data_IF_767586852463
#
_entry.id   IF_767586852463
#
_cell.length_a   1.000
_cell.length_b   1.000
_cell.length_c   1.000
_cell.angle_alpha   90.00
_cell.angle_beta   90.00
_cell.angle_gamma   90.00
#
_symmetry.space_group_name_H-M   'P 1'
#
loop_
_entity.id
_entity.type
_entity.pdbx_description
1 polymer ?
#
# COMPACT_ATOMS: atom_id res chain seq x y z
N UNK A 1 -6.46 2.49 21.50
CA UNK A 1 -6.20 3.93 20.47
C UNK A 1 -7.35 3.30 19.16
N UNK A 2 -7.63 4.38 18.52
CA UNK A 2 -8.43 3.65 17.43
C UNK A 2 -7.64 3.77 15.97
N UNK A 3 -7.46 2.61 15.43
CA UNK A 3 -6.72 2.72 13.53
C UNK A 3 -7.29 4.06 13.12
N UNK A 4 -6.90 5.06 12.60
CA UNK A 4 -7.41 6.14 11.33
C UNK A 4 -6.75 5.93 9.64
N UNK A 5 -7.98 5.93 9.26
CA UNK A 5 -7.98 5.84 8.07
C UNK A 5 -7.02 6.98 7.19
N UNK A 6 -6.36 6.65 6.50
CA UNK A 6 -5.78 7.85 6.09
C UNK A 6 -6.07 8.60 4.68
N UNK A 7 -5.76 9.32 4.53
CA UNK A 7 -6.07 10.34 2.89
C UNK A 7 -5.26 10.47 2.33
N UNK A 8 -5.46 10.98 0.79
CA UNK A 8 -4.28 10.90 0.04
C UNK A 8 -4.03 12.44 0.05
N UNK A 9 -4.10 13.29 1.00
CA UNK A 9 -3.52 14.32 1.26
C UNK A 9 -2.23 14.39 2.54
N UNK A 10 -2.85 13.34 3.22
CA UNK A 10 -2.52 13.27 4.78
C UNK A 10 -0.93 11.83 4.44
N UNK A 11 -1.16 11.31 3.14
CA UNK A 11 0.47 10.37 2.51
C UNK A 11 1.97 11.34 2.50
N UNK A 12 1.91 12.24 1.96
CA UNK A 12 2.94 13.09 1.91
C UNK A 12 3.39 13.52 3.05
N UNK A 13 2.75 13.56 4.06
CA UNK A 13 3.12 14.09 5.56
C UNK A 13 3.67 13.08 6.44
N UNK A 14 3.67 11.60 5.85
CA UNK A 14 4.31 10.73 6.81
C UNK A 14 5.13 10.03 6.14
N UNK A 15 5.69 11.00 5.60
CA UNK A 15 7.32 10.32 4.58
C UNK A 15 8.43 10.04 5.56
N UNK A 16 8.54 10.91 6.65
CA UNK A 16 9.39 10.41 7.70
C UNK A 16 9.16 9.21 8.99
N UNK A 17 7.68 8.65 8.43
CA UNK A 17 7.64 7.88 8.97
C UNK A 17 6.71 6.74 8.48
N UNK A 18 6.90 6.38 7.30
CA UNK A 18 6.48 5.14 6.36
C UNK A 18 5.25 4.07 7.43
N UNK A 19 4.21 4.72 7.81
CA UNK A 19 3.65 3.39 8.59
C UNK A 19 1.88 3.74 8.61
N UNK A 20 1.63 3.34 7.17
CA UNK A 20 0.01 3.47 7.10
C UNK A 20 -0.65 2.43 7.97
N UNK A 21 -0.55 2.40 9.46
CA UNK A 21 -1.23 1.62 10.29
C UNK A 21 -2.92 0.86 9.67
N UNK A 22 -3.29 -0.03 9.54
CA UNK A 22 -4.53 -0.53 9.23
C UNK A 22 -4.97 -0.86 7.56
N UNK A 23 -3.98 -0.18 7.11
CA UNK A 23 -3.78 -0.67 6.02
C UNK A 23 -3.29 -1.70 5.23
N UNK A 24 -3.44 -1.78 4.16
CA UNK A 24 -2.86 -3.12 2.88
C UNK A 24 -2.50 -2.31 1.92
N UNK A 25 -1.01 -2.41 1.31
CA UNK A 25 -0.66 -1.97 0.57
C UNK A 25 -0.34 -3.00 -0.82
N UNK A 26 -1.25 -2.45 -1.91
CA UNK A 26 -1.50 -3.75 -2.61
C UNK A 26 -0.90 -3.34 -3.91
N UNK A 27 0.08 -4.08 -4.86
CA UNK A 27 1.45 -3.55 -5.86
C UNK A 27 0.29 -5.10 -6.89
N UNK A 28 -0.37 -4.22 -8.14
CA UNK A 28 -1.31 -4.99 -9.18
C UNK A 28 -0.15 -5.17 -10.43
N UNK A 29 -0.39 -5.89 -11.55
CA UNK A 29 0.74 -5.95 -12.39
C UNK A 29 0.75 -4.83 -13.00
N UNK A 30 -0.07 -4.07 -13.28
CA UNK A 30 -0.56 -2.17 -14.41
C UNK A 30 -1.76 -1.62 -13.45
N UNK A 31 -2.12 -0.15 -14.11
CA UNK A 31 -2.56 0.44 -13.09
C UNK A 31 -4.38 -0.29 -13.77
N UNK A 32 -4.23 -0.81 -15.05
CA UNK A 32 -6.00 -1.13 -15.59
C UNK A 32 -6.41 -2.50 -14.24
N UNK A 33 -4.86 -3.33 -13.79
CA UNK A 33 -5.35 -4.17 -12.79
C UNK A 33 -5.91 -3.91 -11.55
N UNK A 34 -5.07 -2.58 -11.30
CA UNK A 34 -5.34 -1.71 -10.12
C UNK A 34 -7.06 -1.16 -10.27
N UNK A 35 -7.20 -0.53 -11.36
CA UNK A 35 -8.70 -0.34 -11.25
C UNK A 35 -9.88 -0.69 -11.13
N UNK A 36 -9.20 -2.65 -11.54
CA UNK A 36 -10.40 -4.19 -11.64
C UNK A 36 -10.26 -4.55 -9.90
N UNK A 37 -8.87 -4.54 -9.14
CA UNK A 37 -9.53 -4.48 -8.50
C UNK A 37 -9.77 -3.75 -7.19
N UNK A 38 -9.83 -2.48 -7.47
CA UNK A 38 -10.55 -1.18 -6.51
C UNK A 38 -12.23 -1.66 -6.88
N UNK A 39 -12.66 -1.96 -7.81
CA UNK A 39 -13.84 -2.32 -8.53
C UNK A 39 -14.21 -3.42 -7.65
N UNK A 40 -13.63 -4.28 -7.42
CA UNK A 40 -14.13 -5.85 -7.00
C UNK A 40 -14.26 -5.70 -5.38
N UNK A 41 -12.68 -4.50 -4.67
CA UNK A 41 -12.73 -4.65 -3.15
C UNK A 41 -14.49 -3.51 -2.93
N UNK A 42 -14.71 -2.71 -3.65
CA UNK A 42 -15.95 -1.92 -4.02
C UNK A 42 -17.29 -3.09 -4.05
N UNK A 43 -17.11 -3.62 -4.58
CA UNK A 43 -18.47 -4.76 -4.77
C UNK A 43 -18.03 -6.07 -3.61
N UNK A 44 -17.52 -6.10 -2.89
CA UNK A 44 -17.09 -7.00 -1.57
C UNK A 44 -17.39 -6.19 -0.44
N UNK A 45 -17.93 -4.79 -0.29
CA UNK A 45 -18.43 -3.84 0.26
C UNK A 45 -17.89 -2.59 1.07
N UNK A 46 -16.39 -2.82 0.19
CA UNK A 46 -15.90 -1.44 1.00
C UNK A 46 -15.76 -0.45 0.52
N UNK A 47 -15.76 1.14 1.21
CA UNK A 47 -16.35 2.12 0.92
C UNK A 47 -14.79 2.59 -0.09
N UNK A 48 -15.45 3.50 -1.07
CA UNK A 48 -14.64 3.74 -2.05
C UNK A 48 -13.69 4.91 -1.08
N UNK A 49 -14.07 5.57 -0.24
CA UNK A 49 -12.77 6.25 0.60
C UNK A 49 -11.93 5.39 1.21
N UNK A 50 -12.08 4.17 1.83
CA UNK A 50 -11.10 3.17 2.07
C UNK A 50 -10.62 2.90 1.16
N UNK A 51 -10.18 3.15 -0.05
CA UNK A 51 -9.66 2.79 -0.68
C UNK A 51 -8.55 3.72 -1.94
N UNK A 52 -7.48 4.10 -1.35
CA UNK A 52 -6.48 4.93 -2.00
C UNK A 52 -5.67 4.14 -3.28
N UNK A 53 -6.27 4.78 -4.82
CA UNK A 53 -5.25 4.26 -5.89
C UNK A 53 -4.23 5.27 -6.27
N UNK A 54 -2.86 4.49 -6.88
CA UNK A 54 -1.76 5.75 -7.22
C UNK A 54 -1.61 4.56 -8.53
N UNK A 55 -1.64 5.31 -9.19
CA UNK A 55 -0.38 5.03 -10.39
C UNK A 55 1.10 4.62 -10.66
N UNK A 56 1.08 4.00 -11.60
CA UNK A 56 3.17 3.27 -11.08
C UNK A 56 3.70 4.50 -11.12
N UNK A 57 3.53 5.86 -11.84
CA UNK A 57 4.29 7.02 -11.98
C UNK A 57 4.08 7.85 -10.32
N UNK A 58 2.89 7.77 -9.66
CA UNK A 58 2.44 8.18 -8.66
C UNK A 58 3.37 7.83 -7.85
N UNK A 59 3.01 6.45 -7.70
CA UNK A 59 3.75 5.67 -6.47
C UNK A 59 5.48 6.06 -6.47
N UNK A 60 5.99 5.93 -7.70
CA UNK A 60 7.51 5.68 -7.93
C UNK A 60 7.83 7.32 -7.27
N UNK A 61 7.27 8.00 -7.62
CA UNK A 61 7.08 9.89 -7.14
C UNK A 61 7.56 9.76 -5.79
N UNK A 62 6.25 8.96 -4.63
CA UNK A 62 6.29 9.06 -3.34
C UNK A 62 7.38 8.29 -2.72
N UNK A 63 7.84 6.81 -3.39
CA UNK A 63 8.87 6.27 -2.82
C UNK A 63 10.24 6.85 -3.43
N UNK A 64 10.47 7.30 -4.41
CA UNK A 64 11.93 8.19 -4.17
C UNK A 64 11.95 9.46 -3.26
N UNK A 65 10.60 9.80 -3.14
CA UNK A 65 10.45 11.39 -2.29
C UNK A 65 10.73 10.72 -0.59
N UNK A 66 9.93 9.57 -0.06
CA UNK A 66 10.42 8.37 0.93
C UNK A 66 11.75 8.34 1.26
N UNK A 67 12.54 7.33 0.21
CA UNK A 67 13.67 6.88 0.51
C UNK A 67 14.93 8.28 0.43
N UNK A 68 14.20 9.35 0.01
CA UNK A 68 15.50 10.28 -0.16
C UNK A 68 15.26 10.89 1.59
N UNK A 69 14.32 11.43 2.36
CA UNK A 69 14.34 11.15 3.55
C UNK A 69 15.02 10.33 4.40
N UNK A 70 14.09 8.32 3.81
CA UNK A 70 14.86 7.58 5.09
C UNK A 70 16.29 7.61 5.22
N UNK A 71 17.00 7.69 3.95
CA UNK A 71 18.47 8.14 4.19
C UNK A 71 19.02 8.58 5.10
N UNK A 72 18.68 9.77 5.59
CA UNK A 72 18.81 10.59 6.79
C UNK A 72 18.74 10.13 8.32
N UNK A 73 18.19 8.74 8.21
CA UNK A 73 17.71 8.56 9.53
C UNK A 73 18.06 7.09 9.73
N UNK A 74 18.55 6.70 10.43
CA UNK A 74 19.52 5.02 10.95
C UNK A 74 18.52 4.26 11.34
N UNK A 75 18.73 3.38 11.17
CA UNK A 75 17.81 2.02 11.65
C UNK A 75 15.93 2.06 10.95
N UNK A 76 16.44 2.54 9.83
CA UNK A 76 15.24 2.10 8.89
C UNK A 76 15.15 0.68 8.25
N UNK A 77 16.16 0.05 8.11
CA UNK A 77 17.00 -1.14 7.31
C UNK A 77 15.85 -1.77 6.56
N UNK A 78 14.73 -2.81 7.56
CA UNK A 78 13.83 -3.05 6.74
C UNK A 78 12.70 -2.17 5.31
N UNK A 79 12.03 -1.37 6.73
CA UNK A 79 11.31 -0.22 6.27
C UNK A 79 12.37 0.19 4.22
N UNK A 80 13.29 0.56 4.18
CA UNK A 80 13.89 1.28 2.94
C UNK A 80 14.04 0.10 2.17
N UNK A 81 14.36 -1.39 2.77
CA UNK A 81 14.30 -2.49 2.10
C UNK A 81 13.09 -2.69 0.81
N UNK A 82 11.67 -2.75 1.76
CA UNK A 82 10.39 -2.83 1.48
C UNK A 82 9.71 -1.35 0.43
N UNK A 83 10.63 -0.36 1.07
CA UNK A 83 10.43 0.66 -0.08
C UNK A 83 11.27 0.63 -1.48
N UNK A 84 12.36 0.36 -1.59
CA UNK A 84 13.10 0.05 -2.51
C UNK A 84 12.31 -1.09 -3.39
N UNK A 85 11.55 -2.08 -2.58
CA UNK A 85 10.64 -2.89 -3.98
C UNK A 85 9.67 -2.69 -4.29
N UNK A 86 9.08 -1.15 -3.43
CA UNK A 86 8.03 -0.86 -4.19
C UNK A 86 8.55 0.22 -5.07
N UNK A 87 9.16 0.85 -5.16
CA UNK A 87 9.84 2.09 -6.46
C UNK A 87 10.36 1.09 -7.08
N UNK A 88 11.21 -0.37 -7.29
CA UNK A 88 11.14 -1.09 -8.28
C UNK A 88 10.05 -1.59 -9.12
N UNK A 89 9.05 -2.04 -8.28
CA UNK A 89 7.63 -2.72 -9.10
C UNK A 89 7.08 -1.45 -9.82
N UNK A 90 6.92 -0.06 -8.82
CA UNK A 90 6.62 1.36 -9.83
C UNK A 90 7.07 0.95 -10.62
N UNK A 91 8.80 0.86 -10.98
CA UNK A 91 9.34 1.37 -12.19
C UNK A 91 9.15 0.43 -13.09
N UNK A 92 8.11 -0.96 -12.65
CA UNK A 92 7.73 -2.03 -13.72
C UNK A 92 6.28 -1.49 -14.37
N UNK A 93 5.89 -0.74 -13.87
CA UNK A 93 4.62 -0.60 -14.05
C UNK A 93 3.70 -0.86 -13.19
N UNK A 94 3.84 -1.26 -11.77
CA UNK A 94 2.55 -1.88 -10.68
C UNK A 94 1.52 -0.58 -10.71
N UNK A 95 0.89 -1.18 -10.93
CA UNK A 95 -0.56 0.06 -10.34
C UNK A 95 -0.86 -0.20 -8.47
N UNK A 96 -1.49 0.54 -7.85
CA UNK A 96 -1.64 0.72 -6.03
C UNK A 96 -2.28 0.91 -5.73
N UNK A 97 -2.85 0.13 -4.89
CA UNK A 97 -4.21 0.60 -3.79
C UNK A 97 -3.63 0.48 -2.92
N UNK A 98 -4.06 1.47 -1.64
CA UNK A 98 -4.00 1.18 -0.57
C UNK A 98 -4.79 0.97 0.02
N UNK A 99 -5.34 0.53 1.04
CA UNK A 99 -6.64 -0.31 1.20
C UNK A 99 -6.85 -0.49 2.93
N UNK A 100 -7.56 0.79 3.36
CA UNK A 100 -7.82 0.60 5.07
C UNK A 100 -8.86 -0.93 5.17
N UNK A 101 -7.84 -1.50 5.67
CA UNK A 101 -8.29 -3.11 6.32
C UNK A 101 -7.83 -2.95 7.74
N UNK A 102 -9.07 -2.35 8.92
CA UNK A 102 -8.45 -2.45 10.51
C UNK A 102 -8.44 -3.53 10.64
N UNK A 103 -9.66 -5.03 10.54
CA UNK A 103 -10.05 -5.65 11.14
C UNK A 103 -9.42 -7.20 10.05
N UNK A 104 -9.24 -8.26 10.89
CA UNK A 104 -9.01 -9.41 10.49
C UNK A 104 -9.69 -9.79 8.98
N UNK A 105 -10.79 -9.55 9.32
CA UNK A 105 -12.19 -10.27 8.00
C UNK A 105 -11.73 -9.09 7.07
N UNK A 106 -11.48 -7.84 7.35
CA UNK A 106 -11.07 -7.47 5.81
C UNK A 106 -9.98 -7.06 5.14
N UNK A 107 -9.19 -7.54 6.29
CA UNK A 107 -7.59 -8.01 5.57
C UNK A 107 -7.30 -9.07 4.58
N UNK A 108 -8.56 -10.28 5.58
CA UNK A 108 -8.59 -11.23 4.55
C UNK A 108 -8.93 -11.22 3.15
N UNK A 109 -10.09 -10.20 2.72
CA UNK A 109 -10.62 -10.05 1.66
C UNK A 109 -10.31 -9.51 0.80
N UNK A 110 -8.66 -8.07 1.29
CA UNK A 110 -8.02 -7.91 0.82
C UNK A 110 -7.33 -8.67 -0.23
N UNK A 111 -6.82 -9.88 1.04
CA UNK A 111 -5.65 -10.79 0.15
C UNK A 111 -6.50 -11.76 -0.57
N UNK A 112 -7.48 -12.24 -0.42
CA UNK A 112 -8.03 -13.12 -1.23
C UNK A 112 -8.08 -12.34 -2.72
N UNK A 113 -8.55 -11.02 -2.68
CA UNK A 113 -8.90 -9.94 -4.17
C UNK A 113 -7.21 -9.75 -4.48
N UNK A 114 -6.56 -9.48 -3.94
CA UNK A 114 -5.22 -9.73 -4.30
C UNK A 114 -4.35 -10.82 -4.83
N UNK A 115 -4.90 -11.84 -4.16
CA UNK A 115 -4.45 -13.08 -5.02
C UNK A 115 -5.18 -13.59 -6.59
N UNK A 116 -6.87 -13.08 -6.62
CA UNK A 116 -7.34 -12.75 -7.39
C UNK A 116 -6.75 -12.33 -8.83
N UNK A 117 -6.56 -10.83 -8.71
CA UNK A 117 -5.72 -9.96 -9.66
C UNK A 117 -4.62 -10.00 -10.08
N UNK A 118 -3.48 -11.15 -9.48
CA UNK A 118 -2.37 -11.39 -9.82
C UNK A 118 -1.28 -10.29 -9.32
N UNK A 119 -1.65 -10.25 -8.00
CA UNK A 119 -0.86 -9.31 -6.84
C UNK A 119 0.47 -9.01 -6.43
N UNK A 120 1.47 -8.30 -6.77
CA UNK A 120 2.75 -8.78 -6.89
C UNK A 120 3.13 -8.22 -6.03
N UNK A 121 2.46 -7.61 -4.69
CA UNK A 121 3.10 -8.08 -3.29
C UNK A 121 1.47 -7.26 -2.77
N UNK A 122 1.64 -7.71 -1.24
CA UNK A 122 0.08 -7.20 -0.81
C UNK A 122 0.62 -7.30 0.71
N UNK A 123 0.55 -6.20 1.47
CA UNK A 123 1.53 -6.00 2.86
C UNK A 123 0.79 -5.17 3.53
N UNK A 124 0.48 -5.74 5.06
CA UNK A 124 -0.36 -5.18 5.98
C UNK A 124 0.29 -4.61 6.93
N UNK A 125 -0.07 -3.13 7.33
CA UNK A 125 0.84 -2.64 7.90
C UNK A 125 0.33 -2.14 9.16
N UNK A 126 0.85 -3.02 10.55
CA UNK A 126 0.53 -3.13 12.17
C UNK A 126 1.89 -1.96 12.57
N UNK A 127 1.73 -2.21 13.86
CA UNK A 127 2.38 -0.72 14.76
C UNK A 127 3.82 -0.95 14.75
N UNK A 128 4.00 -2.42 15.08
CA UNK A 128 5.27 -3.00 14.95
C UNK A 128 5.79 -3.71 14.20
N UNK A 129 4.92 -4.46 13.03
CA UNK A 129 5.27 -5.23 12.22
C UNK A 129 4.92 -4.85 11.03
N UNK A 130 5.18 -5.50 9.63
CA UNK A 130 4.27 -5.73 8.56
C UNK A 130 4.31 -6.94 7.67
N UNK A 131 3.38 -7.41 7.73
CA UNK A 131 2.88 -8.53 7.44
C UNK A 131 2.64 -8.90 5.74
N UNK A 132 3.51 -10.26 5.41
CA UNK A 132 3.09 -10.69 3.85
C UNK A 132 1.64 -11.48 3.94
N UNK A 133 1.09 -11.08 3.04
CA UNK A 133 -0.25 -11.73 2.39
C UNK A 133 -0.56 -12.62 1.51
N UNK A 134 0.63 -12.56 0.78
CA UNK A 134 0.80 -13.10 -0.12
C UNK A 134 1.57 -14.93 -0.05
#
# INVERSE_FOLDING_TARGET
MAIKRLTKEERPQILGTFKPVGHVIVALPDDDAASAAKKALQEAGFSPDDIMQYSADEELMQMDEMIDHASDFAGFGYEITLMRRYQELAREGAGWLLVFAPDDAKTDKVAEIAQRFNAMAAEKYHRLVVEDLL
#
